data_IF_968757397075
#
_entry.id   IF_968757397075
#
_cell.length_a   1.000
_cell.length_b   1.000
_cell.length_c   1.000
_cell.angle_alpha   90.00
_cell.angle_beta   90.00
_cell.angle_gamma   90.00
#
_symmetry.space_group_name_H-M   'P 1'
#
loop_
_entity.id
_entity.type
_entity.pdbx_description
1 polymer ?
#
# COMPACT_ATOMS: atom_id res chain seq x y z
N UNK A 1 -8.82 -1.70 -2.17
CA UNK A 1 -7.11 -1.36 -1.28
C UNK A 1 -6.13 -2.01 -2.21
N UNK A 2 -5.02 -1.15 -2.61
CA UNK A 2 -3.98 -2.03 -3.46
C UNK A 2 -2.68 -2.24 -2.47
N UNK A 3 -2.18 -3.19 -2.49
CA UNK A 3 -0.82 -3.15 -1.64
C UNK A 3 0.39 -3.82 -2.82
N UNK A 4 1.76 -2.79 -2.69
CA UNK A 4 2.42 -3.11 -3.77
C UNK A 4 3.63 -3.57 -2.51
N UNK A 5 4.29 -4.38 -3.27
CA UNK A 5 5.39 -5.05 -2.82
C UNK A 5 5.49 -6.63 -2.45
N UNK A 6 4.09 -7.04 -2.73
CA UNK A 6 4.33 -8.69 -2.52
C UNK A 6 4.09 -8.67 -0.80
N UNK A 7 3.72 -8.48 0.23
CA UNK A 7 3.71 -8.98 1.58
C UNK A 7 2.26 -9.12 1.59
N UNK A 8 1.82 -10.28 1.21
CA UNK A 8 0.69 -10.84 2.11
C UNK A 8 -0.24 -10.05 3.81
N UNK A 9 -0.09 -8.93 3.53
CA UNK A 9 -0.61 -8.77 4.51
C UNK A 9 -2.50 -7.97 4.36
N UNK A 10 -3.19 -9.28 5.15
CA UNK A 10 -4.24 -9.45 4.64
C UNK A 10 -4.71 -8.67 5.38
N UNK A 11 -5.41 -7.38 5.37
CA UNK A 11 -6.64 -6.99 6.25
C UNK A 11 -7.51 -7.33 5.30
N UNK A 12 -8.20 -8.18 5.75
CA UNK A 12 -9.57 -8.63 5.44
C UNK A 12 -10.43 -8.16 5.81
N UNK A 13 -10.71 -6.93 5.04
CA UNK A 13 -12.35 -5.74 5.24
C UNK A 13 -13.08 -6.58 5.81
N UNK A 14 -13.75 -6.42 7.04
CA UNK A 14 -15.07 -7.10 7.68
C UNK A 14 -15.81 -6.59 6.31
N UNK A 15 -15.72 -5.73 5.18
CA UNK A 15 -16.97 -5.48 4.19
C UNK A 15 -16.44 -6.09 3.00
N UNK A 16 -17.00 -7.50 2.82
CA UNK A 16 -16.70 -8.20 1.91
C UNK A 16 -17.20 -7.89 0.40
N UNK A 17 -18.15 -6.60 0.52
CA UNK A 17 -18.12 -5.82 -1.09
C UNK A 17 -17.02 -5.10 -1.13
N UNK A 18 -15.86 -4.92 -0.57
CA UNK A 18 -14.73 -4.27 -1.31
C UNK A 18 -13.63 -5.33 -1.78
N UNK A 19 -13.08 -4.92 -2.87
CA UNK A 19 -12.45 -5.59 -3.63
C UNK A 19 -10.91 -4.95 -3.22
N UNK A 20 -10.37 -6.26 -2.85
CA UNK A 20 -8.80 -6.12 -2.82
C UNK A 20 -7.66 -6.17 -3.92
N UNK A 21 -6.68 -5.42 -4.46
CA UNK A 21 -5.86 -5.79 -5.03
C UNK A 21 -4.56 -5.72 -4.71
N UNK A 22 -3.80 -6.83 -4.56
CA UNK A 22 -2.29 -7.48 -4.60
C UNK A 22 -1.38 -7.12 -5.81
N UNK A 23 -0.81 -6.13 -5.84
CA UNK A 23 -0.12 -5.62 -6.94
C UNK A 23 1.55 -5.79 -6.65
N UNK A 24 2.26 -6.89 -7.92
CA UNK A 24 3.38 -7.36 -7.61
C UNK A 24 4.03 -7.34 -8.66
N UNK A 25 5.18 -7.22 -9.76
CA UNK A 25 5.79 -7.17 -10.37
C UNK A 25 7.07 -8.30 -10.83
N UNK A 26 6.81 -9.18 -9.75
CA UNK A 26 6.98 -10.48 -9.22
C UNK A 26 6.72 -11.80 -10.18
N UNK A 27 6.82 -12.30 -10.76
CA UNK A 27 5.77 -13.45 -11.12
C UNK A 27 5.63 -14.70 -10.01
N UNK A 28 6.64 -14.60 -9.48
CA UNK A 28 7.14 -15.51 -7.98
C UNK A 28 6.41 -15.07 -6.75
N UNK A 29 6.42 -14.20 -6.53
CA UNK A 29 5.59 -13.82 -5.54
C UNK A 29 3.88 -13.37 -5.81
N UNK A 30 3.31 -13.03 -6.68
CA UNK A 30 2.38 -13.52 -7.52
C UNK A 30 1.27 -14.69 -7.68
N UNK A 31 2.63 -15.72 -7.93
CA UNK A 31 2.25 -17.37 -8.07
C UNK A 31 1.78 -17.36 -6.85
N UNK A 32 2.57 -17.36 -5.46
CA UNK A 32 2.31 -17.32 -4.13
C UNK A 32 1.15 -16.70 -4.00
N UNK A 33 0.91 -15.57 -4.20
CA UNK A 33 -0.40 -14.58 -3.86
C UNK A 33 -1.18 -15.37 -4.62
N UNK A 34 -1.87 -15.70 -5.59
CA UNK A 34 -2.95 -16.23 -6.35
C UNK A 34 -2.99 -18.19 -5.42
N UNK A 35 -1.76 -18.45 -4.89
CA UNK A 35 -2.02 -19.85 -4.54
C UNK A 35 -2.75 -19.57 -3.00
N UNK A 36 -2.52 -18.41 -2.14
CA UNK A 36 -2.97 -18.60 -0.83
C UNK A 36 -4.13 -18.00 -1.18
N UNK A 37 -4.33 -17.07 -1.84
CA UNK A 37 -5.81 -16.65 -2.02
C UNK A 37 -6.57 -17.91 -2.39
N UNK A 38 -6.84 -18.80 -3.25
CA UNK A 38 -7.55 -19.80 -3.68
C UNK A 38 -7.52 -20.73 -2.65
N UNK A 39 -6.43 -21.29 -1.78
CA UNK A 39 -6.23 -21.82 -0.32
C UNK A 39 -7.36 -21.59 0.72
N UNK A 40 -7.24 -20.08 0.77
CA UNK A 40 -8.13 -19.22 1.69
C UNK A 40 -9.58 -18.91 1.58
N UNK A 41 -9.77 -19.24 0.45
CA UNK A 41 -11.20 -18.96 -0.84
C UNK A 41 -11.12 -17.57 -0.24
N UNK A 42 -10.76 -16.65 -0.84
CA UNK A 42 -10.75 -15.13 -0.07
C UNK A 42 -11.59 -14.74 -1.59
N UNK A 43 -12.45 -14.60 -1.59
CA UNK A 43 -13.57 -14.24 -2.66
C UNK A 43 -13.22 -12.96 -3.78
N UNK A 44 -12.77 -11.59 -2.48
CA UNK A 44 -12.67 -10.42 -2.77
C UNK A 44 -11.38 -9.71 -3.01
N UNK A 45 -10.48 -10.34 -3.21
CA UNK A 45 -8.79 -10.32 -3.21
C UNK A 45 -8.48 -10.93 -4.48
N UNK A 46 -7.94 -10.05 -5.31
CA UNK A 46 -7.37 -10.36 -7.24
C UNK A 46 -5.89 -10.15 -6.84
N UNK A 47 -4.91 -11.26 -7.04
CA UNK A 47 -3.73 -10.81 -7.37
C UNK A 47 -3.16 -10.13 -8.68
N UNK A 48 -2.82 -9.47 -8.73
CA UNK A 48 -2.38 -7.82 -10.29
C UNK A 48 -0.79 -8.36 -10.28
N UNK A 49 -0.23 -9.15 -11.30
CA UNK A 49 1.54 -9.24 -11.80
C UNK A 49 1.77 -8.34 -12.77
N UNK A 50 2.08 -6.99 -12.49
CA UNK A 50 2.09 -5.73 -13.37
C UNK A 50 2.90 -4.77 -12.47
N UNK A 51 3.32 -3.60 -12.79
CA UNK A 51 3.74 -2.66 -12.42
C UNK A 51 3.10 -2.27 -11.63
N UNK A 52 2.50 -0.81 -10.37
CA UNK A 52 1.84 0.16 -9.90
C UNK A 52 1.11 0.60 -11.24
N UNK A 53 2.68 1.41 -11.30
CA UNK A 53 2.23 2.67 -12.59
C UNK A 53 1.31 1.82 -13.84
N UNK A 54 1.17 0.71 -13.95
CA UNK A 54 0.26 0.34 -15.17
C UNK A 54 -1.21 -0.11 -14.52
N UNK A 55 -0.89 0.10 -13.12
CA UNK A 55 -2.58 -0.12 -12.30
C UNK A 55 -3.69 0.92 -12.32
N UNK A 56 -4.65 1.03 -13.31
CA UNK A 56 -5.55 2.25 -13.31
C UNK A 56 -6.99 1.30 -12.57
N UNK A 57 -7.67 1.93 -11.61
CA UNK A 57 -8.86 1.31 -10.92
C UNK A 57 -10.13 2.13 -11.13
N UNK A 58 -11.05 1.75 -11.27
CA UNK A 58 -12.20 2.40 -11.69
C UNK A 58 -12.92 3.23 -10.46
N UNK A 59 -12.35 2.40 -9.18
CA UNK A 59 -13.23 3.19 -8.18
C UNK A 59 -12.14 4.03 -7.26
N UNK A 60 -12.73 4.49 -6.63
CA UNK A 60 -11.75 5.04 -5.36
C UNK A 60 -11.10 4.29 -4.31
N UNK A 61 -9.88 4.72 -3.90
CA UNK A 61 -9.46 3.53 -3.20
C UNK A 61 -8.50 3.78 -2.62
N UNK A 62 -7.94 2.93 -1.62
CA UNK A 62 -7.00 3.08 -0.92
C UNK A 62 -5.21 2.65 -1.23
N UNK A 63 -4.48 3.21 -1.09
CA UNK A 63 -3.35 2.06 -1.63
C UNK A 63 -2.24 2.32 -0.76
N UNK A 64 -1.99 0.52 -0.02
CA UNK A 64 -1.02 0.26 0.99
C UNK A 64 -0.05 0.13 0.44
N UNK A 65 0.83 0.83 1.06
CA UNK A 65 2.85 0.47 0.62
C UNK A 65 3.08 -0.32 1.73
N UNK A 66 4.14 -1.03 1.46
CA UNK A 66 4.93 -1.79 2.38
C UNK A 66 6.51 -2.19 1.49
N UNK A 67 7.13 -1.99 2.19
CA UNK A 67 8.68 -2.16 2.23
C UNK A 67 9.04 -1.51 0.79
N UNK A 68 7.63 -0.27 0.26
CA UNK A 68 8.61 0.31 -0.61
C UNK A 68 9.99 0.91 -0.35
N UNK A 69 10.37 1.77 -1.34
CA UNK A 69 11.58 2.82 -1.44
C UNK A 69 11.34 4.00 -0.25
N UNK A 70 10.91 4.77 -1.14
CA UNK A 70 10.69 6.17 -0.38
C UNK A 70 9.06 6.55 -0.29
N UNK A 71 8.52 7.10 0.73
CA UNK A 71 7.47 7.89 0.65
C UNK A 71 6.71 8.73 -0.63
N UNK A 72 8.06 9.38 -1.32
CA UNK A 72 8.01 10.24 -2.62
C UNK A 72 7.70 9.25 -3.33
N UNK A 73 8.59 8.27 -3.83
CA UNK A 73 8.95 7.71 -4.70
C UNK A 73 7.65 6.38 -4.93
N UNK A 74 6.81 6.18 -3.75
CA UNK A 74 5.64 5.56 -3.74
C UNK A 74 4.87 6.25 -4.16
N UNK A 75 4.23 7.50 -3.34
CA UNK A 75 3.49 8.70 -4.11
C UNK A 75 3.49 8.33 -5.80
N UNK A 76 4.62 8.84 -6.28
CA UNK A 76 5.17 9.21 -7.64
C UNK A 76 4.78 8.08 -8.57
N UNK A 77 5.17 7.10 -7.83
CA UNK A 77 4.60 5.73 -8.67
C UNK A 77 3.43 5.08 -9.32
N UNK A 78 2.03 5.83 -8.85
CA UNK A 78 0.50 5.57 -9.09
C UNK A 78 0.76 6.11 -10.20
N UNK A 79 -0.60 5.93 -10.82
CA UNK A 79 -1.08 6.31 -12.33
C UNK A 79 -2.27 7.49 -11.82
N UNK A 80 -1.59 8.37 -12.18
CA UNK A 80 -2.68 9.32 -12.19
C UNK A 80 -3.87 9.69 -13.00
N UNK A 81 -4.40 8.38 -13.55
CA UNK A 81 -5.83 8.41 -13.86
C UNK A 81 -6.47 7.64 -12.43
N UNK A 82 -5.79 7.36 -11.37
CA UNK A 82 -6.20 6.54 -10.62
C UNK A 82 -7.28 7.67 -9.41
N UNK A 83 -7.88 7.38 -8.65
CA UNK A 83 -8.63 8.16 -7.67
C UNK A 83 -8.49 7.60 -6.27
N UNK A 84 -7.11 8.26 -5.89
CA UNK A 84 -6.86 7.88 -4.08
C UNK A 84 -7.52 8.39 -3.18
N UNK A 85 -8.31 7.54 -2.51
CA UNK A 85 -9.17 8.55 -1.50
C UNK A 85 -7.69 8.79 -0.20
N UNK A 86 -6.46 7.64 0.51
CA UNK A 86 -5.76 8.28 0.84
C UNK A 86 -4.82 6.86 0.07
N UNK A 87 -3.06 7.53 0.75
CA UNK A 87 -2.25 6.68 0.48
C UNK A 87 -1.43 6.21 1.82
N UNK A 88 -1.32 4.73 2.72
CA UNK A 88 -0.90 4.70 3.69
C UNK A 88 0.30 3.77 3.54
N UNK A 89 1.44 4.44 4.24
CA UNK A 89 3.41 4.07 4.23
C UNK A 89 3.14 3.05 5.77
N UNK A 90 3.54 2.02 5.62
CA UNK A 90 3.76 1.40 6.66
C UNK A 90 5.48 0.85 7.10
N UNK A 91 6.16 1.96 7.81
CA UNK A 91 7.36 2.03 8.19
C UNK A 91 7.52 1.88 9.72
N UNK A 92 8.95 1.85 9.82
CA UNK A 92 9.62 2.32 11.22
C UNK A 92 9.60 3.24 11.30
N UNK A 93 9.78 3.82 12.94
CA UNK A 93 9.96 5.52 13.27
C UNK A 93 11.36 5.64 13.38
N UNK A 94 11.85 5.88 12.56
CA UNK A 94 13.16 6.04 12.41
C UNK A 94 13.66 7.15 11.67
N UNK A 95 15.29 7.49 12.15
CA UNK A 95 15.71 8.78 10.98
C UNK A 95 15.86 8.78 9.89
N UNK A 96 15.70 7.26 9.23
CA UNK A 96 15.51 7.57 7.69
C UNK A 96 14.02 7.64 6.96
N UNK A 97 12.95 7.33 7.63
CA UNK A 97 11.48 7.46 7.70
C UNK A 97 11.44 9.48 7.85
N UNK A 98 11.81 9.36 8.95
CA UNK A 98 12.10 11.64 9.03
C UNK A 98 11.83 12.07 8.20
N UNK A 99 13.19 11.62 7.43
CA UNK A 99 13.88 12.09 6.10
C UNK A 99 12.67 11.74 5.18
N UNK A 100 12.45 10.84 4.91
CA UNK A 100 11.23 10.53 3.81
C UNK A 100 10.10 11.24 3.78
N UNK A 101 9.79 11.63 5.27
CA UNK A 101 8.23 12.03 5.42
C UNK A 101 8.95 13.44 4.80
N UNK A 102 10.42 14.24 5.10
CA UNK A 102 10.24 15.81 4.87
C UNK A 102 10.61 15.95 3.11
N UNK A 103 11.13 14.65 2.63
CA UNK A 103 11.01 14.59 0.92
C UNK A 103 9.96 14.75 0.30
N UNK A 104 8.83 14.30 1.09
CA UNK A 104 7.35 13.93 0.16
C UNK A 104 6.67 15.17 0.74
N UNK A 105 7.50 16.59 1.76
CA UNK A 105 6.41 17.48 1.73
C UNK A 105 5.97 18.20 0.34
N UNK A 106 6.97 18.00 -0.29
CA UNK A 106 6.86 18.38 -1.63
C UNK A 106 5.88 18.25 -2.55
N UNK A 107 5.10 16.99 -1.84
CA UNK A 107 4.16 16.42 -2.79
C UNK A 107 2.57 16.97 -2.51
N UNK A 108 2.47 18.10 -1.48
CA UNK A 108 1.37 18.72 -1.25
C UNK A 108 0.22 18.08 -0.46
N UNK A 109 0.55 16.98 0.05
CA UNK A 109 -0.59 16.12 0.84
C UNK A 109 -0.27 16.63 2.11
N UNK A 110 -1.83 16.70 3.17
CA UNK A 110 -1.81 16.27 4.19
C UNK A 110 -1.52 15.10 4.64
N UNK A 111 -1.20 15.06 6.12
CA UNK A 111 -0.74 13.76 6.43
C UNK A 111 -1.22 13.26 8.10
N UNK A 112 -1.16 12.84 8.49
CA UNK A 112 -1.69 11.84 9.98
C UNK A 112 -0.24 10.56 9.80
N UNK A 113 0.10 10.62 11.44
CA UNK A 113 1.01 9.65 11.65
C UNK A 113 -0.25 8.82 12.74
N UNK A 114 0.07 7.45 12.58
CA UNK A 114 -0.31 6.67 13.30
C UNK A 114 0.67 5.65 14.10
N UNK A 115 1.23 6.00 15.26
CA UNK A 115 2.22 5.48 16.19
C UNK A 115 1.90 4.20 16.62
N UNK A 116 2.67 3.16 16.38
CA UNK A 116 2.58 1.93 17.53
C UNK A 116 4.02 0.82 17.90
N UNK A 117 3.76 0.08 18.46
CA UNK A 117 4.84 -0.47 18.90
C UNK A 117 4.51 -2.09 18.82
N UNK A 118 5.52 -2.73 17.89
CA UNK A 118 5.42 -3.85 17.74
C UNK A 118 7.39 -4.48 17.91
N UNK A 119 6.97 -5.60 18.75
CA UNK A 119 8.43 -6.29 19.16
C UNK A 119 9.41 -5.31 20.05
N UNK A 120 9.13 -4.13 20.27
CA UNK A 120 9.61 -3.60 21.30
C UNK A 120 10.44 -2.44 19.94
N UNK A 121 9.63 -2.55 18.45
CA UNK A 121 10.46 -1.34 17.72
C UNK A 121 8.55 -0.10 17.06
N UNK A 122 9.25 0.79 17.67
CA UNK A 122 8.29 1.93 17.15
C UNK A 122 7.99 1.72 15.55
N UNK A 123 6.82 1.58 15.72
CA UNK A 123 6.08 1.56 13.92
C UNK A 123 5.57 2.84 13.81
N UNK A 124 5.28 3.07 12.25
CA UNK A 124 4.66 4.27 11.94
C UNK A 124 3.82 3.59 11.01
N UNK A 125 2.48 3.72 10.74
CA UNK A 125 1.75 4.31 9.22
C UNK A 125 1.14 5.68 9.11
N UNK A 126 2.25 6.16 7.81
CA UNK A 126 1.85 7.24 7.80
C UNK A 126 0.91 7.32 6.47
N UNK A 127 0.24 8.10 6.93
CA UNK A 127 -1.22 8.66 6.30
C UNK A 127 -1.16 10.16 5.24
N UNK A 128 -1.01 9.35 3.99
CA UNK A 128 -1.21 11.05 3.19
C UNK A 128 -2.75 11.20 2.42
N UNK A 129 -3.22 12.09 2.39
CA UNK A 129 -4.39 12.32 2.15
C UNK A 129 -4.22 14.08 1.09
N UNK A 130 -5.32 14.36 0.43
CA UNK A 130 -5.91 15.40 -0.30
C UNK A 130 -6.74 16.45 0.63
N UNK A 131 -6.62 17.50 1.18
CA UNK A 131 -7.27 18.41 2.26
C UNK A 131 -8.46 18.62 1.63
#
# INVERSE_FOLDING_TARGET
MVLEQGCLVLFGPLDTNKKIYTVDSTNKKTAFQKFAIRELALKNVVAVNDRIQNVVLDQENTVVFKAFSSIKEGALSLNKKNNHKNLLFLKKDDEKTKQEITEASSLLYDYKRHEYVLNDTKMLVLELYDS
#
